data_IF_364327870097
#
_entry.id   IF_364327870097
#
_cell.length_a   1.000
_cell.length_b   1.000
_cell.length_c   1.000
_cell.angle_alpha   90.00
_cell.angle_beta   90.00
_cell.angle_gamma   90.00
#
_symmetry.space_group_name_H-M   'P 1'
#
loop_
_entity.id
_entity.type
_entity.pdbx_description
1 polymer ?
#
# COMPACT_ATOMS: atom_id res chain seq x y z
N UNK A 1 9.29 -35.74 4.76
CA UNK A 1 8.99 -34.13 5.57
C UNK A 1 7.61 -33.76 5.37
N UNK A 2 7.33 -33.10 6.20
CA UNK A 2 5.93 -32.24 6.61
C UNK A 2 6.38 -30.56 6.24
N UNK A 3 6.78 -30.38 4.81
CA UNK A 3 7.58 -28.92 4.93
C UNK A 3 5.86 -27.96 4.38
N UNK A 4 6.09 -26.68 5.26
CA UNK A 4 5.07 -25.66 5.06
C UNK A 4 5.65 -24.64 4.35
N UNK A 5 4.67 -24.19 3.53
CA UNK A 5 5.08 -22.95 2.43
C UNK A 5 4.29 -22.01 2.99
N UNK A 6 5.24 -20.37 3.40
CA UNK A 6 4.56 -19.47 3.96
C UNK A 6 4.87 -18.29 2.77
N UNK A 7 3.45 -17.41 2.53
CA UNK A 7 4.01 -15.70 1.96
C UNK A 7 3.09 -14.85 2.56
N UNK A 8 3.71 -14.08 2.40
CA UNK A 8 2.48 -12.60 3.01
C UNK A 8 2.19 -12.05 1.24
N UNK A 9 1.07 -11.31 0.79
CA UNK A 9 1.12 -10.07 0.06
C UNK A 9 0.04 -9.33 0.95
N UNK A 10 -0.17 -8.00 0.10
CA UNK A 10 -1.17 -7.14 0.09
C UNK A 10 -2.62 -7.50 -0.83
N UNK A 11 -3.12 -6.50 -0.57
CA UNK A 11 -4.67 -6.34 -1.60
C UNK A 11 -5.07 -4.88 -2.21
N UNK A 12 -5.94 -4.92 -2.64
CA UNK A 12 -5.62 -3.82 -3.42
C UNK A 12 -6.49 -2.34 -2.67
N UNK A 13 -6.97 -2.98 -1.77
CA UNK A 13 -7.05 -1.39 -0.74
C UNK A 13 -6.50 -1.25 0.18
N UNK A 14 -4.38 -1.75 -0.33
CA UNK A 14 -3.50 -1.93 0.62
C UNK A 14 -3.42 -0.52 0.43
N UNK A 15 -2.94 1.09 1.49
CA UNK A 15 -2.72 1.99 1.65
C UNK A 15 -3.38 2.93 0.27
N UNK A 16 -4.12 2.58 -0.11
CA UNK A 16 -4.91 3.31 -0.91
C UNK A 16 -5.56 4.77 -1.08
N UNK A 17 -5.40 4.96 0.46
CA UNK A 17 -5.72 6.81 0.62
C UNK A 17 -4.34 7.73 0.88
N UNK A 18 -3.51 6.84 0.83
CA UNK A 18 -1.91 7.77 0.23
C UNK A 18 -1.80 7.98 -1.65
N UNK A 19 -2.35 7.17 -2.12
CA UNK A 19 -3.20 7.11 -3.35
C UNK A 19 -3.79 8.40 -3.80
N UNK A 20 -4.82 8.47 -2.82
CA UNK A 20 -5.57 9.41 -3.72
C UNK A 20 -5.42 10.73 -3.02
N UNK A 21 -4.29 10.79 -1.98
CA UNK A 21 -4.25 11.83 -1.76
C UNK A 21 -2.80 12.91 -2.07
N UNK A 22 -1.83 11.94 -2.83
CA UNK A 22 -1.35 12.62 -3.71
C UNK A 22 -2.36 12.62 -5.54
N UNK A 23 -3.28 12.17 -5.33
CA UNK A 23 -3.76 12.36 -6.42
C UNK A 23 -4.80 13.85 -6.76
N UNK A 24 -5.20 14.04 -5.25
CA UNK A 24 -5.68 15.28 -5.27
C UNK A 24 -4.99 16.62 -5.30
N UNK A 25 -3.40 16.37 -4.78
CA UNK A 25 -2.91 17.13 -4.80
C UNK A 25 -2.08 17.69 -6.50
N UNK A 26 -2.01 16.39 -7.22
CA UNK A 26 -1.62 16.34 -8.67
C UNK A 26 -2.25 14.93 -9.16
N UNK A 27 -2.92 15.01 -10.00
CA UNK A 27 -3.56 13.75 -10.75
C UNK A 27 -2.77 13.15 -11.36
N UNK A 28 -1.23 13.79 -12.18
CA UNK A 28 -0.25 13.51 -12.96
C UNK A 28 0.88 12.28 -12.30
N UNK A 29 0.46 12.46 -10.55
CA UNK A 29 1.65 11.44 -9.55
C UNK A 29 0.92 9.85 -9.71
N UNK A 30 2.09 9.60 -9.94
CA UNK A 30 2.14 7.97 -9.78
C UNK A 30 3.05 7.30 -8.63
N UNK A 31 2.61 6.51 -7.08
CA UNK A 31 3.26 5.83 -6.54
C UNK A 31 3.95 5.15 -7.01
N UNK A 32 3.63 4.28 -7.79
CA UNK A 32 4.35 2.85 -8.54
C UNK A 32 3.29 2.79 -9.44
N UNK A 33 4.25 2.11 -10.50
CA UNK A 33 3.69 1.64 -11.88
C UNK A 33 2.93 0.39 -11.91
N UNK A 34 3.46 -0.34 -11.26
CA UNK A 34 3.25 -1.76 -11.16
C UNK A 34 1.99 -1.94 -9.58
N UNK A 35 1.16 -2.53 -10.24
CA UNK A 35 -0.29 -3.24 -9.45
C UNK A 35 -0.12 -4.69 -9.14
N UNK A 36 1.29 -4.58 -8.07
CA UNK A 36 1.54 -5.95 -7.74
C UNK A 36 0.35 -7.05 -7.31
N UNK A 37 -0.37 -6.20 -6.74
CA UNK A 37 -1.49 -7.40 -6.09
C UNK A 37 -2.30 -7.82 -7.09
N UNK A 38 -2.42 -7.55 -8.53
CA UNK A 38 -3.26 -7.92 -9.28
C UNK A 38 -2.29 -9.24 -9.84
N UNK A 39 -0.85 -9.18 -9.46
CA UNK A 39 -0.22 -10.79 -10.48
C UNK A 39 -0.14 -11.67 -9.18
N UNK A 40 -0.34 -11.06 -8.08
CA UNK A 40 -0.62 -12.32 -6.77
C UNK A 40 -0.90 -11.32 -5.57
N UNK A 41 -1.76 -10.69 -5.05
CA UNK A 41 -2.50 -10.60 -3.77
C UNK A 41 -3.61 -11.41 -3.26
N UNK A 42 -4.01 -10.52 -2.30
CA UNK A 42 -5.11 -11.00 -1.20
C UNK A 42 -6.36 -11.71 -2.21
N UNK A 43 -6.70 -11.13 -3.13
CA UNK A 43 -7.91 -11.58 -4.14
C UNK A 43 -7.41 -12.37 -4.92
N UNK A 44 -6.73 -12.83 -5.23
CA UNK A 44 -6.49 -13.86 -6.52
C UNK A 44 -5.08 -14.98 -5.88
N UNK A 45 -4.04 -14.76 -4.48
CA UNK A 45 -3.43 -15.28 -4.46
C UNK A 45 -3.55 -17.12 -3.76
N UNK A 46 -4.94 -16.85 -3.04
CA UNK A 46 -5.65 -18.42 -3.22
C UNK A 46 -5.90 -18.89 -4.19
N UNK A 47 -6.47 -18.61 -5.24
CA UNK A 47 -6.18 -19.48 -6.68
C UNK A 47 -5.60 -19.94 -7.15
N UNK A 48 -4.39 -18.92 -7.24
CA UNK A 48 -3.07 -18.86 -7.98
C UNK A 48 -2.14 -20.16 -6.92
N UNK A 49 -2.22 -20.09 -5.60
CA UNK A 49 -1.60 -21.19 -5.34
C UNK A 49 -2.49 -22.72 -5.04
N UNK A 50 -3.10 -22.42 -4.96
CA UNK A 50 -3.95 -23.89 -5.48
C UNK A 50 -4.06 -24.76 -6.46
N UNK A 51 -3.14 -24.40 -7.42
CA UNK A 51 -2.77 -25.39 -8.59
C UNK A 51 -1.39 -25.87 -8.20
N UNK A 52 -0.45 -25.34 -7.19
CA UNK A 52 0.35 -26.28 -6.75
C UNK A 52 0.18 -27.07 -5.10
N UNK A 53 -0.84 -26.59 -4.48
CA UNK A 53 -0.92 -26.97 -3.24
C UNK A 53 -2.12 -27.20 -2.68
N UNK A 54 -2.18 -28.69 -1.90
CA UNK A 54 -3.69 -29.35 -1.43
C UNK A 54 -4.41 -28.30 -0.89
N UNK A 55 -3.43 -27.95 0.29
CA UNK A 55 -4.03 -27.11 1.14
C UNK A 55 -3.69 -25.67 0.93
N UNK A 56 -4.39 -24.93 0.77
CA UNK A 56 -4.23 -23.18 1.23
C UNK A 56 -5.04 -22.48 2.21
N UNK A 57 -4.52 -21.83 3.03
CA UNK A 57 -5.45 -20.91 4.01
C UNK A 57 -4.75 -19.67 3.87
N UNK A 58 -5.50 -18.95 4.16
CA UNK A 58 -4.89 -16.94 4.00
C UNK A 58 -5.71 -16.68 5.16
N UNK A 59 -4.69 -16.18 5.84
CA UNK A 59 -4.86 -15.18 6.88
C UNK A 59 -4.39 -13.63 6.94
N UNK A 60 -5.64 -13.27 7.24
CA UNK A 60 -5.72 -11.29 7.01
C UNK A 60 -5.60 -10.91 7.76
N UNK A 61 -4.26 -10.06 8.11
CA UNK A 61 -4.10 -8.95 9.24
C UNK A 61 -4.75 -7.74 9.16
N UNK A 62 -5.41 -7.74 10.52
CA UNK A 62 -5.92 -6.69 10.76
C UNK A 62 -5.59 -5.37 11.41
N UNK A 63 -4.75 -4.61 10.66
CA UNK A 63 -4.41 -3.25 11.12
C UNK A 63 -4.33 -2.05 10.40
N UNK A 64 -3.84 -0.75 10.83
CA UNK A 64 -4.20 0.15 10.36
C UNK A 64 -3.26 1.29 10.77
N UNK A 65 -2.71 2.01 9.68
CA UNK A 65 -1.89 3.64 10.27
C UNK A 65 -2.86 4.23 10.67
N UNK A 66 -2.75 5.08 11.50
CA UNK A 66 -2.94 6.04 11.90
C UNK A 66 -1.98 7.59 12.55
N UNK A 67 -2.09 8.61 11.60
CA UNK A 67 -0.98 9.85 11.24
C UNK A 67 -1.91 11.18 11.48
N UNK A 68 -0.95 11.85 12.73
CA UNK A 68 -1.34 12.97 12.68
C UNK A 68 -0.39 14.27 12.31
N UNK A 69 0.48 13.70 11.70
CA UNK A 69 1.72 14.97 11.35
C UNK A 69 1.53 14.64 10.12
N UNK A 70 2.75 15.64 8.83
CA UNK A 70 2.58 15.72 7.50
C UNK A 70 4.58 14.72 7.71
N UNK A 71 4.59 14.97 8.44
CA UNK A 71 6.69 14.82 7.49
C UNK A 71 6.70 13.08 7.67
N UNK A 72 5.85 11.95 8.41
CA UNK A 72 6.23 10.94 8.37
C UNK A 72 5.70 10.30 6.89
N UNK A 73 4.30 10.59 6.54
CA UNK A 73 3.47 10.52 5.49
C UNK A 73 4.29 11.03 4.06
N UNK A 74 4.93 12.64 4.20
CA UNK A 74 5.57 12.89 3.45
C UNK A 74 7.10 11.64 2.93
N UNK A 75 7.81 11.75 4.17
CA UNK A 75 8.90 10.41 4.14
C UNK A 75 8.52 9.61 3.15
N UNK A 76 6.93 8.67 3.32
CA UNK A 76 7.10 7.81 2.42
C UNK A 76 6.80 8.15 1.25
N UNK A 77 5.96 8.23 0.68
CA UNK A 77 5.49 9.49 -0.01
C UNK A 77 6.73 9.59 -1.34
N UNK A 78 7.95 10.03 -0.94
CA UNK A 78 8.88 10.69 -1.27
C UNK A 78 10.09 9.10 -1.70
N UNK A 79 9.77 7.77 -0.54
CA UNK A 79 10.15 7.03 -1.14
C UNK A 79 9.70 5.75 -1.70
N UNK A 80 8.81 6.25 -2.48
CA UNK A 80 8.09 5.14 -3.71
C UNK A 80 8.65 5.67 -4.58
N UNK A 81 8.62 4.75 -5.63
CA UNK A 81 9.50 4.73 -6.78
C UNK A 81 8.69 5.08 -8.20
N UNK A 82 7.69 5.94 -7.96
CA UNK A 82 7.48 6.62 -9.38
C UNK A 82 7.55 7.46 -9.89
N UNK A 83 6.85 8.70 -10.18
CA UNK A 83 7.09 10.23 -10.92
C UNK A 83 7.48 11.30 -9.28
N UNK A 84 6.60 11.18 -8.55
CA UNK A 84 6.28 11.68 -7.70
C UNK A 84 7.65 12.70 -7.28
N UNK A 85 8.82 12.57 -7.03
CA UNK A 85 9.91 12.86 -6.66
C UNK A 85 10.06 14.43 -7.64
N UNK A 86 10.07 14.06 -8.78
CA UNK A 86 10.32 14.88 -10.40
C UNK A 86 8.93 16.06 -9.64
N UNK A 87 7.43 15.94 -9.48
CA UNK A 87 6.54 16.85 -9.43
C UNK A 87 6.79 17.34 -8.30
N UNK A 88 6.78 16.84 -6.77
CA UNK A 88 6.66 17.08 -5.76
C UNK A 88 7.65 18.12 -5.36
N UNK A 89 9.02 17.75 -6.09
CA UNK A 89 10.43 18.29 -5.25
C UNK A 89 10.54 19.73 -5.69
N UNK A 90 9.78 20.65 -6.74
CA UNK A 90 9.77 21.66 -7.16
C UNK A 90 8.85 22.23 -6.37
N UNK A 91 7.24 21.20 -5.51
CA UNK A 91 6.36 22.19 -5.18
C UNK A 91 6.27 21.59 -3.70
N UNK A 92 7.46 21.39 -2.78
CA UNK A 92 7.43 20.51 -1.72
C UNK A 92 6.63 21.12 -0.66
N UNK A 93 7.03 22.81 -0.78
CA UNK A 93 6.24 23.42 -0.10
C UNK A 93 4.81 23.49 0.45
N UNK A 94 4.29 23.70 -0.88
CA UNK A 94 3.32 24.00 -1.29
C UNK A 94 2.12 22.37 -0.88
N UNK A 95 2.94 21.82 -1.21
CA UNK A 95 2.78 19.57 -0.86
C UNK A 95 2.62 19.47 0.94
N UNK A 96 3.63 20.07 1.45
CA UNK A 96 3.67 20.11 2.75
C UNK A 96 2.59 20.32 3.29
N UNK A 97 2.32 21.80 3.23
CA UNK A 97 0.94 22.67 4.05
C UNK A 97 -0.16 21.69 3.30
N UNK A 98 -0.44 21.35 2.05
CA UNK A 98 -1.47 20.80 1.53
C UNK A 98 -1.78 19.12 2.78
N UNK A 99 -0.45 18.47 2.78
CA UNK A 99 -0.69 17.42 3.87
C UNK A 99 -0.68 17.23 5.43
N UNK A 100 -0.44 18.86 5.39
CA UNK A 100 -0.46 19.00 6.86
C UNK A 100 -2.17 19.43 7.37
N UNK A 101 -2.73 20.23 6.35
CA UNK A 101 -4.33 20.27 6.28
C UNK A 101 -4.82 18.90 6.53
N UNK A 102 -4.83 17.69 5.36
CA UNK A 102 -5.55 16.60 5.40
C UNK A 102 -5.33 15.66 6.08
N UNK A 103 -3.88 15.76 7.41
CA UNK A 103 -3.89 15.01 8.58
C UNK A 103 -3.91 15.99 9.94
N UNK A 104 -4.52 17.08 9.80
CA UNK A 104 -5.10 17.39 11.24
C UNK A 104 -5.75 17.10 11.59
N UNK A 105 -6.50 16.27 11.96
CA UNK A 105 -7.78 15.82 12.77
C UNK A 105 -7.44 13.94 12.35
N UNK A 106 -6.31 13.75 12.06
CA UNK A 106 -5.96 11.98 12.01
C UNK A 106 -6.01 12.16 10.36
N UNK A 107 -5.30 11.36 9.95
CA UNK A 107 -5.22 10.56 8.40
C UNK A 107 -5.24 9.04 8.94
N UNK A 108 -6.31 8.31 8.89
CA UNK A 108 -6.80 6.81 8.41
C UNK A 108 -5.92 6.09 7.18
N UNK A 109 -5.44 5.63 7.65
CA UNK A 109 -4.21 4.22 6.16
C UNK A 109 -4.86 2.95 6.19
N UNK A 110 -5.28 2.41 5.57
CA UNK A 110 -5.84 0.83 4.86
C UNK A 110 -4.77 -0.08 5.44
N UNK A 111 -4.20 -0.96 5.95
CA UNK A 111 -3.53 -2.06 6.04
C UNK A 111 -3.78 -3.17 5.26
N UNK A 112 -4.48 -3.30 4.20
CA UNK A 112 -4.78 -4.70 3.67
C UNK A 112 -3.70 -5.52 3.26
N UNK A 113 -3.29 -6.32 4.28
CA UNK A 113 -2.14 -7.25 4.31
C UNK A 113 -2.79 -8.32 4.76
N UNK A 114 -2.25 -9.99 4.82
CA UNK A 114 -2.44 -11.09 4.94
C UNK A 114 -0.86 -11.97 4.63
N UNK A 115 -1.28 -12.90 5.11
CA UNK A 115 0.00 -14.09 4.82
C UNK A 115 -0.79 -15.08 4.12
N UNK A 116 -0.45 -16.06 3.11
CA UNK A 116 -0.99 -17.80 2.73
C UNK A 116 -0.30 -18.66 3.69
N UNK A 117 -1.00 -19.92 3.89
CA UNK A 117 0.04 -21.60 4.94
C UNK A 117 -0.30 -22.40 3.42
N UNK A 118 0.54 -22.46 2.89
CA UNK A 118 0.18 -23.75 2.36
C UNK A 118 1.17 -25.14 2.48
N UNK A 119 0.38 -26.53 2.15
CA UNK A 119 0.83 -27.55 2.51
C UNK A 119 0.32 -28.70 1.57
#
# INVERSE_FOLDING_TARGET
KKGRFVCSTYGRKHMQEITQLVKEFNAEIVLSADHLYENFGLENGKEILNKEFKQVSCFRYEDAIEINTADPLISYILSCHGNQNHILLDHYKEFREFVGKKVENGFHITKDAGMFLCQ
#
